data_IF_639502130982
#
_entry.id   IF_639502130982
#
_cell.length_a   1.000
_cell.length_b   1.000
_cell.length_c   1.000
_cell.angle_alpha   90.00
_cell.angle_beta   90.00
_cell.angle_gamma   90.00
#
_symmetry.space_group_name_H-M   'P 1'
#
loop_
_entity.id
_entity.type
_entity.pdbx_description
1 polymer ?
#
# COMPACT_ATOMS: atom_id res chain seq x y z
N UNK A 1 11.37 13.99 4.03
CA UNK A 1 11.65 14.13 2.66
C UNK A 1 11.23 12.66 2.15
N UNK A 2 11.45 13.11 0.17
CA UNK A 2 10.61 11.67 -0.50
C UNK A 2 11.76 10.25 -0.26
N UNK A 3 10.84 9.43 -0.43
CA UNK A 3 11.69 8.11 -0.16
C UNK A 3 12.72 8.23 -1.59
N UNK A 4 13.50 7.53 -1.48
CA UNK A 4 14.77 7.43 -3.28
C UNK A 4 14.12 5.98 -3.93
N UNK A 5 13.77 6.58 -5.22
CA UNK A 5 13.39 5.62 -6.11
C UNK A 5 14.75 4.19 -6.39
N UNK A 6 14.09 3.38 -6.49
CA UNK A 6 14.84 1.99 -6.89
C UNK A 6 15.00 1.80 -8.36
N UNK A 7 16.36 1.50 -8.88
CA UNK A 7 15.85 1.23 -10.02
C UNK A 7 15.92 -0.29 -9.75
N UNK A 8 14.11 -0.88 -9.59
CA UNK A 8 13.96 -2.41 -9.57
C UNK A 8 14.82 -3.00 -10.93
N UNK A 9 14.86 -4.23 -10.98
CA UNK A 9 14.94 -5.36 -11.91
C UNK A 9 13.88 -6.02 -12.13
N UNK A 10 14.08 -6.81 -13.24
CA UNK A 10 12.74 -7.60 -13.72
C UNK A 10 12.25 -8.71 -12.60
N UNK A 11 12.88 -8.93 -11.10
CA UNK A 11 12.34 -9.43 -10.36
C UNK A 11 13.23 -8.80 -8.54
N UNK A 12 12.05 -9.04 -8.23
CA UNK A 12 12.25 -8.70 -6.59
C UNK A 12 12.23 -10.14 -6.39
N UNK A 13 13.41 -10.36 -4.78
CA UNK A 13 12.49 -11.50 -3.92
C UNK A 13 12.75 -10.89 -2.80
N UNK A 14 11.28 -11.50 -2.18
CA UNK A 14 10.70 -10.97 -0.59
C UNK A 14 11.57 -12.44 0.13
N UNK A 15 11.68 -11.46 1.23
CA UNK A 15 11.55 -13.03 2.61
C UNK A 15 10.17 -13.59 2.99
N UNK A 16 10.16 -14.64 3.08
CA UNK A 16 8.47 -14.96 3.72
C UNK A 16 8.18 -14.59 4.93
N UNK A 17 7.38 -14.09 5.65
CA UNK A 17 6.92 -13.51 7.23
C UNK A 17 8.16 -12.49 7.25
N UNK A 18 8.06 -11.52 6.84
CA UNK A 18 9.03 -10.06 7.07
C UNK A 18 8.61 -9.38 7.19
N UNK A 19 6.98 -9.19 7.21
CA UNK A 19 6.25 -8.00 7.22
C UNK A 19 5.39 -7.87 5.73
N UNK A 20 5.21 -6.48 6.16
CA UNK A 20 4.74 -5.47 4.70
C UNK A 20 6.15 -4.92 4.06
N UNK A 21 6.46 -5.26 2.88
CA UNK A 21 7.10 -4.49 2.17
C UNK A 21 6.53 -3.51 1.34
N UNK A 22 7.34 -2.69 0.99
CA UNK A 22 7.25 -1.32 0.10
C UNK A 22 8.13 -1.38 -1.17
N UNK A 23 7.23 -1.00 -2.40
CA UNK A 23 8.14 -1.16 -3.81
C UNK A 23 7.86 0.49 -4.58
N UNK A 24 8.77 1.53 -4.60
CA UNK A 24 7.92 2.56 -4.83
C UNK A 24 8.62 3.32 -6.25
N UNK A 25 7.57 3.91 -6.86
CA UNK A 25 8.19 4.35 -8.11
C UNK A 25 7.67 5.89 -8.19
N UNK A 26 8.58 6.47 -8.97
CA UNK A 26 8.30 7.94 -9.63
C UNK A 26 7.20 7.90 -10.50
N UNK A 27 6.27 8.53 -11.38
CA UNK A 27 5.80 8.54 -11.92
C UNK A 27 5.04 9.89 -12.57
N UNK A 28 5.19 10.77 -14.24
CA UNK A 28 4.40 11.64 -14.61
C UNK A 28 2.91 11.10 -15.63
N UNK A 29 2.17 10.84 -15.03
CA UNK A 29 1.26 9.98 -15.53
C UNK A 29 0.96 10.47 -17.18
N UNK A 30 0.46 9.48 -17.71
CA UNK A 30 0.41 10.27 -18.93
C UNK A 30 -1.00 9.56 -19.94
N UNK A 31 -2.01 10.29 -20.14
CA UNK A 31 -3.31 10.00 -20.86
C UNK A 31 -2.86 9.39 -22.57
N UNK A 32 -3.54 8.48 -22.60
CA UNK A 32 -3.40 7.31 -24.16
C UNK A 32 -4.71 7.38 -24.38
N UNK A 33 -4.95 7.40 -25.82
CA UNK A 33 -6.59 7.46 -26.02
C UNK A 33 -7.11 6.18 -26.15
N UNK A 34 -6.61 4.76 -25.20
CA UNK A 34 -7.32 3.95 -24.91
C UNK A 34 -7.65 3.87 -23.32
N UNK A 35 -7.20 4.70 -22.62
CA UNK A 35 -7.32 5.27 -21.07
C UNK A 35 -9.21 5.61 -20.90
N UNK A 36 -9.62 5.26 -20.12
CA UNK A 36 -11.11 5.71 -19.68
C UNK A 36 -11.64 5.49 -20.61
N UNK A 37 -11.91 4.61 -21.33
CA UNK A 37 -12.97 4.57 -22.87
C UNK A 37 -13.57 3.07 -22.66
N UNK A 38 -15.15 2.76 -22.32
CA UNK A 38 -15.12 1.83 -21.66
C UNK A 38 -16.55 1.23 -22.38
N UNK A 39 -16.87 -0.02 -22.45
CA UNK A 39 -18.47 -0.55 -23.12
C UNK A 39 -18.88 -1.57 -22.31
N UNK A 40 -20.21 -1.69 -22.06
CA UNK A 40 -20.63 -3.37 -21.59
C UNK A 40 -21.62 -3.85 -22.74
N UNK A 41 -20.95 -5.41 -22.72
CA UNK A 41 -21.77 -5.44 -23.85
C UNK A 41 -23.37 -6.50 -23.33
N UNK A 42 -23.47 -6.51 -22.12
CA UNK A 42 -25.13 -6.53 -21.83
C UNK A 42 -25.09 -6.08 -19.95
N UNK A 43 -26.20 -5.61 -19.85
CA UNK A 43 -26.68 -4.86 -18.80
C UNK A 43 -25.93 -5.32 -17.54
N UNK A 44 -25.63 -6.62 -17.17
CA UNK A 44 -25.33 -7.09 -16.40
C UNK A 44 -23.90 -7.88 -16.28
N UNK A 45 -23.37 -7.62 -17.84
CA UNK A 45 -21.82 -7.85 -18.15
C UNK A 45 -20.55 -6.88 -17.03
N UNK A 46 -19.79 -7.62 -17.29
CA UNK A 46 -18.65 -6.49 -16.71
C UNK A 46 -18.62 -5.46 -17.59
N UNK A 47 -17.45 -4.22 -16.80
CA UNK A 47 -17.02 -3.39 -17.61
C UNK A 47 -16.06 -3.47 -18.35
N UNK A 48 -15.99 -3.57 -19.67
CA UNK A 48 -14.94 -3.96 -20.77
C UNK A 48 -14.07 -2.59 -21.29
N UNK A 49 -12.83 -2.05 -20.64
CA UNK A 49 -12.12 -1.02 -21.31
C UNK A 49 -11.82 -1.36 -22.94
N UNK A 50 -11.54 -0.19 -23.89
CA UNK A 50 -11.97 -0.50 -25.09
C UNK A 50 -9.99 -0.01 -25.81
N UNK A 51 -9.66 -0.70 -26.09
CA UNK A 51 -8.57 -0.74 -27.01
C UNK A 51 -8.78 0.26 -28.50
N UNK A 52 -7.56 1.69 -28.21
CA UNK A 52 -7.83 2.14 -29.53
C UNK A 52 -6.84 2.51 -31.08
N UNK A 53 -7.41 1.74 -31.70
CA UNK A 53 -7.21 1.36 -33.12
C UNK A 53 -5.98 2.78 -33.71
N UNK A 54 -5.03 2.76 -33.58
CA UNK A 54 -4.13 4.12 -34.01
C UNK A 54 -4.67 4.09 -35.70
N UNK A 55 -4.36 3.12 -36.08
CA UNK A 55 -4.27 3.13 -37.85
C UNK A 55 -5.74 3.60 -38.66
N UNK A 56 -6.98 3.19 -38.23
CA UNK A 56 -8.17 3.70 -38.48
C UNK A 56 -9.09 4.69 -37.56
N UNK A 57 -8.35 4.71 -36.34
CA UNK A 57 -8.65 6.26 -35.84
C UNK A 57 -10.20 5.79 -34.57
N UNK A 58 -10.19 4.44 -34.54
CA UNK A 58 -11.61 3.75 -33.71
C UNK A 58 -11.27 2.81 -32.67
N UNK A 59 -12.49 3.05 -31.78
CA UNK A 59 -12.19 2.08 -30.35
C UNK A 59 -12.84 0.37 -31.27
N UNK A 60 -11.99 -0.07 -30.15
CA UNK A 60 -12.79 -1.73 -30.16
C UNK A 60 -12.37 -2.55 -29.21
N UNK A 61 -12.82 -3.80 -29.02
CA UNK A 61 -13.00 -4.78 -27.81
C UNK A 61 -11.73 -5.61 -28.73
N UNK A 62 -10.89 -6.56 -27.64
CA UNK A 62 -10.40 -7.19 -28.50
C UNK A 62 -10.77 -8.90 -28.69
N UNK A 63 -10.52 -9.37 -29.28
CA UNK A 63 -11.32 -10.59 -30.33
C UNK A 63 -11.41 -11.55 -29.44
N UNK A 64 -12.07 -12.57 -28.68
CA UNK A 64 -12.20 -13.63 -27.68
C UNK A 64 -11.57 -14.54 -28.69
N UNK A 65 -10.55 -15.34 -28.09
CA UNK A 65 -9.73 -16.49 -28.36
C UNK A 65 -9.35 -16.20 -30.06
N UNK A 66 -8.67 -14.89 -30.25
CA UNK A 66 -7.64 -14.36 -31.56
C UNK A 66 -9.07 -14.20 -32.51
N UNK A 67 -10.09 -13.90 -32.03
CA UNK A 67 -10.95 -13.53 -33.20
C UNK A 67 -11.02 -11.96 -33.44
N UNK A 68 -11.29 -11.88 -34.76
CA UNK A 68 -10.98 -10.00 -34.95
C UNK A 68 -11.51 -9.28 -33.92
N UNK A 69 -11.24 -8.34 -33.88
CA UNK A 69 -11.32 -7.17 -33.07
C UNK A 69 -12.42 -6.25 -33.27
N UNK A 70 -14.04 -6.34 -32.47
CA UNK A 70 -15.22 -5.56 -32.74
C UNK A 70 -14.88 -3.79 -32.37
N UNK A 71 -15.26 -3.39 -33.16
CA UNK A 71 -15.07 -1.83 -33.51
C UNK A 71 -16.43 -1.15 -32.71
N UNK A 72 -16.29 -1.22 -31.69
CA UNK A 72 -17.41 -0.09 -30.80
C UNK A 72 -17.16 1.15 -30.24
N UNK A 73 -18.24 1.83 -30.09
CA UNK A 73 -18.32 3.10 -29.71
C UNK A 73 -18.37 3.55 -27.80
N UNK A 74 -17.46 3.95 -27.35
CA UNK A 74 -17.82 3.94 -25.92
C UNK A 74 -18.96 4.42 -25.17
N UNK A 75 -19.51 3.92 -24.65
CA UNK A 75 -20.48 3.83 -23.55
C UNK A 75 -20.60 5.12 -22.47
N UNK A 76 -19.28 4.83 -21.90
CA UNK A 76 -18.64 5.17 -20.34
C UNK A 76 -17.44 5.71 -20.85
N UNK A 77 -16.60 7.53 -20.69
CA UNK A 77 -15.48 8.09 -20.41
C UNK A 77 -15.09 8.69 -19.54
N UNK A 78 -14.16 8.04 -18.84
CA UNK A 78 -13.39 8.69 -17.52
C UNK A 78 -12.13 9.09 -17.91
N UNK A 79 -11.81 10.23 -18.18
CA UNK A 79 -10.04 10.73 -18.36
C UNK A 79 -9.30 10.29 -17.32
N UNK A 80 -8.08 9.64 -17.21
CA UNK A 80 -7.06 9.44 -16.25
C UNK A 80 -7.20 10.34 -15.09
N UNK A 81 -7.07 11.53 -15.49
CA UNK A 81 -6.89 12.40 -14.26
C UNK A 81 -7.76 12.89 -13.17
N UNK A 82 -8.98 12.24 -13.28
CA UNK A 82 -10.48 11.99 -13.12
C UNK A 82 -10.07 10.65 -11.84
N UNK A 83 -9.35 9.88 -12.44
CA UNK A 83 -8.96 8.67 -11.62
C UNK A 83 -8.24 8.73 -10.96
N UNK A 84 -6.96 9.33 -10.91
CA UNK A 84 -6.03 10.04 -10.17
C UNK A 84 -6.53 10.76 -9.08
N UNK A 85 -7.77 11.47 -9.35
CA UNK A 85 -8.20 12.59 -8.01
C UNK A 85 -8.84 12.27 -7.42
N UNK A 86 -9.66 11.02 -8.19
CA UNK A 86 -10.63 10.27 -7.02
C UNK A 86 -9.99 9.45 -6.39
N UNK A 87 -9.00 8.91 -6.41
CA UNK A 87 -8.08 7.53 -6.37
C UNK A 87 -6.54 8.37 -5.25
N UNK A 88 -6.76 9.30 -5.45
CA UNK A 88 -5.18 9.98 -4.54
C UNK A 88 -5.42 9.52 -3.52
N UNK A 89 -4.12 9.30 -3.21
CA UNK A 89 -3.57 8.52 -1.41
C UNK A 89 -4.35 7.64 -0.96
N UNK A 90 -5.28 6.75 -1.91
CA UNK A 90 -6.12 5.59 -1.53
C UNK A 90 -5.20 4.48 -1.56
N UNK A 91 -5.56 3.37 -0.11
CA UNK A 91 -5.10 2.51 -0.48
C UNK A 91 -6.03 1.53 -0.67
N UNK A 92 -5.35 0.81 -2.42
CA UNK A 92 -6.59 0.16 -3.22
C UNK A 92 -6.06 -1.70 -3.61
N UNK A 93 -6.66 -2.68 -3.37
CA UNK A 93 -6.16 -3.94 -3.59
C UNK A 93 -5.60 -4.39 -5.57
N UNK A 94 -4.80 -5.15 -5.24
CA UNK A 94 -4.42 -4.87 -7.17
C UNK A 94 -3.66 -6.72 -7.17
N UNK A 95 -4.09 -6.76 -8.20
CA UNK A 95 -3.92 -8.41 -8.62
C UNK A 95 -2.40 -8.39 -9.23
N UNK A 96 -1.63 -9.08 -7.78
CA UNK A 96 -0.24 -9.65 -8.03
C UNK A 96 -0.72 -11.48 -7.87
N UNK A 97 -0.57 -11.90 -9.24
CA UNK A 97 -1.22 -13.55 -9.67
C UNK A 97 0.31 -14.46 -10.03
N UNK A 98 -0.23 -15.69 -9.50
CA UNK A 98 0.90 -16.01 -9.89
C UNK A 98 0.96 -16.52 -11.20
N UNK A 99 1.69 -16.47 -11.99
CA UNK A 99 1.64 -16.49 -13.42
C UNK A 99 3.13 -17.99 -14.23
N UNK A 100 2.73 -17.86 -15.27
CA UNK A 100 3.66 -18.69 -16.09
C UNK A 100 4.13 -17.68 -16.98
N UNK A 101 5.56 -17.66 -17.12
CA UNK A 101 5.86 -16.72 -18.51
C UNK A 101 5.24 -17.53 -19.88
N UNK A 102 5.12 -17.00 -21.06
CA UNK A 102 5.49 -15.20 -20.83
C UNK A 102 4.21 -14.26 -20.28
N UNK A 103 3.03 -14.89 -19.98
CA UNK A 103 2.17 -14.10 -19.57
C UNK A 103 0.92 -14.82 -19.54
N UNK A 104 0.74 -16.22 -18.92
CA UNK A 104 -0.64 -16.71 -18.40
C UNK A 104 -0.64 -17.11 -17.00
N UNK A 105 -1.27 -16.40 -16.29
CA UNK A 105 -2.04 -15.73 -15.11
C UNK A 105 -2.38 -17.20 -14.38
N UNK A 106 -2.32 -18.03 -13.43
CA UNK A 106 -3.15 -18.36 -12.51
C UNK A 106 -3.93 -18.09 -11.54
N UNK A 107 -4.67 -18.40 -10.95
CA UNK A 107 -5.56 -17.72 -9.82
C UNK A 107 -5.15 -17.73 -8.68
N UNK A 108 -4.94 -16.92 -8.19
CA UNK A 108 -4.42 -16.18 -6.73
C UNK A 108 -3.37 -16.15 -6.64
N UNK A 109 -2.46 -15.92 -5.67
CA UNK A 109 -3.13 -14.94 -4.15
C UNK A 109 -3.74 -13.81 -4.71
N UNK A 110 -5.07 -12.79 -3.92
CA UNK A 110 -5.64 -12.35 -4.08
C UNK A 110 -5.07 -11.03 -3.22
N UNK A 111 -5.57 -11.18 -1.55
CA UNK A 111 -5.49 -10.03 -0.77
C UNK A 111 -3.69 -9.80 -0.61
N UNK A 112 -2.83 -10.13 -0.73
CA UNK A 112 -1.42 -9.46 -0.21
C UNK A 112 -0.90 -8.76 -1.26
N UNK A 113 -1.31 -7.53 -1.95
CA UNK A 113 -0.76 -6.77 -3.34
C UNK A 113 -1.56 -5.46 -3.02
N UNK A 114 -1.15 -4.52 -2.39
CA UNK A 114 -1.79 -3.29 -2.04
C UNK A 114 -1.20 -2.09 -3.31
N UNK A 115 -1.83 -1.09 -3.57
CA UNK A 115 -1.29 0.12 -4.55
C UNK A 115 -1.69 1.48 -3.60
N UNK A 116 -0.61 2.43 -3.64
CA UNK A 116 -1.20 4.10 -3.19
C UNK A 116 -0.50 4.80 -4.22
N UNK A 117 -1.23 5.56 -5.15
CA UNK A 117 -0.91 6.32 -5.91
C UNK A 117 -1.11 7.69 -5.42
N UNK A 118 -0.01 8.70 -4.99
CA UNK A 118 -0.29 9.79 -4.40
C UNK A 118 0.33 10.99 -5.02
N UNK A 119 -0.34 12.13 -5.38
CA UNK A 119 0.20 13.49 -6.25
C UNK A 119 1.22 13.99 -4.92
N UNK A 120 1.88 14.63 -6.26
CA UNK A 120 3.14 15.35 -5.02
C UNK A 120 2.81 16.97 -5.17
N UNK A 121 3.13 17.89 -4.27
CA UNK A 121 2.93 19.19 -4.34
C UNK A 121 3.91 20.23 -5.06
N UNK A 122 4.73 18.88 -5.57
CA UNK A 122 6.14 19.82 -6.26
C UNK A 122 6.60 18.44 -6.90
N UNK A 123 6.68 18.60 -8.32
CA UNK A 123 7.71 17.34 -9.14
C UNK A 123 9.24 17.18 -8.36
N UNK A 124 8.73 15.70 -8.20
CA UNK A 124 10.23 15.30 -7.51
C UNK A 124 11.77 15.86 -8.17
N UNK A 125 12.97 15.53 -7.72
CA UNK A 125 14.47 15.84 -8.54
C UNK A 125 14.47 15.07 -10.11
N UNK A 126 13.45 13.88 -10.21
CA UNK A 126 13.42 13.49 -11.53
C UNK A 126 12.17 13.98 -12.45
N UNK A 127 11.37 14.68 -12.14
CA UNK A 127 10.34 15.51 -12.91
C UNK A 127 9.36 14.89 -12.62
N UNK A 128 9.14 13.58 -11.21
CA UNK A 128 7.46 12.76 -11.53
C UNK A 128 6.87 13.76 -10.75
N UNK A 129 5.80 14.07 -11.11
CA UNK A 129 4.58 14.46 -10.31
C UNK A 129 3.58 13.58 -9.73
N UNK A 130 3.68 12.12 -9.23
CA UNK A 130 3.07 11.51 -8.62
C UNK A 130 4.08 10.40 -7.87
N UNK A 131 3.93 9.95 -7.00
CA UNK A 131 4.72 8.63 -6.29
C UNK A 131 3.65 7.52 -6.12
N UNK A 132 4.10 6.15 -6.43
CA UNK A 132 3.43 4.91 -6.39
C UNK A 132 3.96 3.89 -5.43
N UNK A 133 3.32 3.60 -4.35
CA UNK A 133 3.70 2.88 -4.00
C UNK A 133 3.13 1.25 -3.48
N UNK A 134 4.02 0.28 -4.08
CA UNK A 134 2.78 -0.74 -3.85
C UNK A 134 3.11 -1.49 -2.45
N UNK A 135 2.52 -2.13 -1.59
CA UNK A 135 2.65 -2.62 -0.59
C UNK A 135 2.53 -4.17 -0.61
N UNK A 136 3.23 -5.00 -0.23
CA UNK A 136 3.45 -6.53 -0.39
C UNK A 136 3.54 -7.19 0.99
N UNK A 137 2.13 -7.72 1.39
CA UNK A 137 2.12 -8.70 2.85
C UNK A 137 2.86 -9.87 2.02
N UNK A 138 4.16 -9.87 2.73
CA UNK A 138 5.20 -11.25 2.66
C UNK A 138 4.70 -12.39 3.74
N UNK A 139 3.47 -12.37 4.57
CA UNK A 139 3.19 -13.04 5.11
C UNK A 139 2.50 -14.81 4.26
N UNK A 140 3.18 -15.78 4.74
CA UNK A 140 2.12 -17.38 4.16
C UNK A 140 1.65 -18.00 5.02
N UNK A 141 0.77 -18.65 3.84
CA UNK A 141 -0.16 -19.12 4.92
C UNK A 141 0.36 -20.73 5.44
N UNK A 142 0.68 -20.95 6.59
CA UNK A 142 0.82 -22.18 7.49
C UNK A 142 0.55 -23.47 6.69
N UNK A 143 -0.54 -23.44 6.10
CA UNK A 143 -1.56 -24.49 5.14
C UNK A 143 -2.32 -24.23 3.87
N UNK A 144 -2.51 -25.28 2.83
CA UNK A 144 -2.93 -25.13 1.84
C UNK A 144 -4.35 -24.88 1.37
N UNK A 145 -4.67 -24.53 2.20
CA UNK A 145 -6.15 -24.09 2.27
C UNK A 145 -7.00 -22.86 2.03
N UNK A 146 -5.70 -21.50 1.96
CA UNK A 146 -5.91 -20.43 1.33
C UNK A 146 -5.67 -20.73 -0.14
N UNK A 147 -6.06 -20.03 -0.63
CA UNK A 147 -6.14 -20.18 -2.09
C UNK A 147 -5.53 -17.83 -2.59
N UNK A 148 -5.67 -17.37 -1.54
CA UNK A 148 -5.96 -16.09 -1.21
C UNK A 148 -4.55 -15.52 -0.67
N UNK A 149 -3.80 -16.44 -0.22
CA UNK A 149 -2.34 -16.09 0.46
C UNK A 149 -1.17 -16.77 -0.49
N UNK A 150 0.24 -16.18 -0.99
CA UNK A 150 1.34 -17.03 -1.00
C UNK A 150 1.44 -17.94 0.00
N UNK A 151 1.37 -19.62 -0.59
CA UNK A 151 1.91 -20.67 0.27
C UNK A 151 3.24 -21.04 0.28
N UNK A 152 3.59 -21.88 0.86
CA UNK A 152 5.03 -22.73 1.19
C UNK A 152 5.43 -23.28 0.06
N UNK A 153 4.10 -24.02 -0.94
CA UNK A 153 4.69 -24.84 -2.42
C UNK A 153 4.70 -23.27 -3.56
N UNK A 154 4.53 -22.26 -3.35
CA UNK A 154 5.22 -21.17 -4.20
C UNK A 154 6.48 -20.99 -3.76
N UNK A 155 6.69 -20.54 -2.43
CA UNK A 155 8.50 -21.07 -2.39
C UNK A 155 9.08 -22.17 -2.94
N UNK A 156 8.79 -23.17 -2.57
CA UNK A 156 9.43 -24.44 -2.78
C UNK A 156 10.00 -24.39 -4.50
N UNK A 157 8.79 -24.40 -5.83
CA UNK A 157 8.33 -24.20 -6.46
C UNK A 157 9.04 -23.22 -7.60
N UNK A 158 9.51 -22.14 -6.62
CA UNK A 158 9.87 -20.87 -7.15
C UNK A 158 8.79 -20.16 -8.00
N UNK A 159 7.43 -19.86 -7.44
CA UNK A 159 6.46 -19.53 -8.32
C UNK A 159 6.56 -18.04 -8.64
N UNK A 160 6.62 -17.41 -9.28
CA UNK A 160 6.51 -16.36 -9.62
C UNK A 160 5.13 -15.17 -9.85
N UNK A 161 4.86 -14.04 -9.46
CA UNK A 161 3.90 -13.17 -8.81
C UNK A 161 4.27 -12.61 -10.18
N UNK A 162 3.34 -11.57 -10.48
CA UNK A 162 3.21 -10.29 -11.20
C UNK A 162 2.19 -9.47 -11.50
N UNK A 163 2.40 -8.36 -11.50
CA UNK A 163 0.75 -7.16 -11.44
C UNK A 163 0.32 -7.66 -13.12
N UNK A 164 -0.98 -8.36 -12.95
CA UNK A 164 -2.29 -8.52 -13.98
C UNK A 164 -3.12 -6.97 -14.09
N UNK A 165 -3.21 -6.80 -15.15
CA UNK A 165 -3.71 -5.25 -15.45
C UNK A 165 -4.65 -5.27 -16.59
N UNK A 166 -4.47 -6.40 -17.56
CA UNK A 166 -5.66 -6.52 -18.90
C UNK A 166 -6.89 -6.99 -18.39
N UNK A 167 -7.71 -6.54 -18.95
CA UNK A 167 -9.45 -6.67 -18.42
C UNK A 167 -9.68 -7.99 -18.52
N UNK A 168 -8.74 -8.67 -19.36
CA UNK A 168 -8.73 -10.45 -19.48
C UNK A 168 -8.27 -11.16 -18.60
N UNK A 169 -7.42 -10.57 -17.81
CA UNK A 169 -6.40 -10.86 -17.22
C UNK A 169 -7.06 -10.83 -15.29
N UNK A 170 -7.77 -9.99 -15.19
CA UNK A 170 -8.57 -9.37 -13.90
C UNK A 170 -9.77 -9.50 -13.50
N UNK A 171 -10.59 -10.52 -14.88
CA UNK A 171 -12.28 -10.61 -14.25
C UNK A 171 -12.29 -11.93 -13.26
N UNK A 172 -11.61 -12.33 -13.17
CA UNK A 172 -12.51 -12.99 -11.95
C UNK A 172 -11.81 -12.05 -10.83
N UNK A 173 -10.56 -11.43 -10.50
CA UNK A 173 -10.68 -10.73 -9.56
C UNK A 173 -11.79 -9.32 -9.26
N UNK A 174 -12.08 -8.82 -9.94
CA UNK A 174 -13.30 -8.00 -9.86
C UNK A 174 -14.26 -8.25 -9.51
N UNK A 175 -14.36 -9.67 -10.12
CA UNK A 175 -16.30 -10.54 -9.47
C UNK A 175 -16.00 -10.63 -8.08
N UNK A 176 -14.90 -10.34 -7.09
CA UNK A 176 -15.29 -10.82 -6.15
C UNK A 176 -15.68 -9.51 -4.84
N UNK A 177 -16.29 -9.82 -4.08
CA UNK A 177 -16.83 -9.20 -3.49
C UNK A 177 -16.67 -8.18 -2.69
N UNK A 178 -15.35 -8.89 -1.97
CA UNK A 178 -14.73 -7.56 -1.20
C UNK A 178 -14.10 -6.99 -2.16
N UNK A 179 -13.46 -6.84 -3.22
CA UNK A 179 -13.22 -6.06 -4.33
C UNK A 179 -14.03 -4.79 -4.54
N UNK A 180 -15.37 -5.47 -4.89
CA UNK A 180 -16.70 -4.40 -5.66
C UNK A 180 -16.95 -3.65 -4.57
N UNK A 181 -17.12 -4.15 -2.72
CA UNK A 181 -16.89 -3.14 -1.52
C UNK A 181 -15.98 -2.09 -1.51
N UNK A 182 -14.77 -2.89 -1.84
CA UNK A 182 -13.77 -1.99 -1.39
C UNK A 182 -13.88 -0.82 -2.54
N UNK A 183 -13.97 -1.12 -3.64
CA UNK A 183 -13.60 -0.11 -5.06
C UNK A 183 -14.93 1.32 -4.52
N UNK A 184 -16.46 0.12 -4.69
CA UNK A 184 -17.91 1.37 -3.84
C UNK A 184 -16.76 1.95 -2.53
N UNK A 185 -17.04 1.83 -1.56
CA UNK A 185 -16.64 2.51 -0.48
C UNK A 185 -15.73 3.71 -0.82
N UNK A 186 -14.35 2.82 -1.89
CA UNK A 186 -13.78 4.22 -1.63
C UNK A 186 -13.83 5.58 -2.82
N UNK A 187 -14.80 5.10 -3.91
CA UNK A 187 -15.30 6.16 -4.32
C UNK A 187 -16.38 6.88 -3.73
N UNK A 188 -17.22 6.23 -2.53
CA UNK A 188 -18.20 6.92 -1.80
C UNK A 188 -17.29 8.22 -1.60
N UNK A 189 -15.95 7.70 -0.91
CA UNK A 189 -15.69 8.65 0.26
C UNK A 189 -15.43 9.65 -0.39
N UNK A 190 -14.63 9.37 -1.67
CA UNK A 190 -14.08 10.98 -2.65
C UNK A 190 -15.58 11.45 -2.61
N UNK A 191 -16.76 11.04 -3.43
CA UNK A 191 -17.93 11.57 -3.49
C UNK A 191 -18.58 12.77 -2.22
N UNK A 192 -18.50 11.98 -0.99
CA UNK A 192 -19.22 12.43 -0.28
C UNK A 192 -17.91 13.66 0.65
N UNK A 193 -16.99 13.28 -0.29
CA UNK A 193 -15.95 14.83 0.15
C UNK A 193 -16.06 16.24 -1.31
N UNK A 194 -17.12 15.65 -2.14
CA UNK A 194 -16.98 17.11 -3.61
C UNK A 194 -18.11 17.35 -3.01
N UNK A 195 -17.96 19.00 -2.84
CA UNK A 195 -19.07 19.76 -2.77
C UNK A 195 -20.05 19.86 -4.14
N UNK A 196 -21.58 20.24 -4.06
CA UNK A 196 -22.52 19.78 -5.02
C UNK A 196 -22.63 18.46 -5.71
N UNK A 197 -22.12 17.52 -5.77
CA UNK A 197 -22.69 15.89 -5.96
C UNK A 197 -23.82 15.71 -5.20
N UNK A 198 -25.15 15.35 -6.01
CA UNK A 198 -26.30 14.78 -5.32
C UNK A 198 -26.08 13.48 -5.09
N UNK A 199 -26.94 12.98 -4.32
CA UNK A 199 -27.23 11.62 -3.93
C UNK A 199 -27.52 10.90 -5.48
N UNK A 200 -28.61 11.33 -6.00
CA UNK A 200 -28.88 10.85 -7.48
C UNK A 200 -27.67 10.66 -8.27
N UNK A 201 -26.49 11.49 -8.60
CA UNK A 201 -25.78 11.32 -9.39
C UNK A 201 -24.91 10.00 -8.89
N UNK A 202 -24.28 10.11 -7.79
CA UNK A 202 -23.72 9.16 -6.94
C UNK A 202 -24.41 7.44 -7.11
N UNK A 203 -25.97 7.58 -6.89
CA UNK A 203 -26.56 6.49 -7.70
C UNK A 203 -26.48 5.97 -8.79
N UNK A 204 -26.52 6.96 -9.88
CA UNK A 204 -25.93 6.62 -11.86
C UNK A 204 -24.78 6.50 -11.62
N UNK A 205 -23.56 6.93 -10.84
CA UNK A 205 -22.64 6.63 -11.32
C UNK A 205 -21.99 5.22 -10.34
N UNK A 206 -22.38 4.86 -9.34
CA UNK A 206 -22.77 3.57 -9.02
C UNK A 206 -23.22 2.21 -9.89
N UNK A 207 -24.51 2.27 -10.44
CA UNK A 207 -24.88 2.15 -11.41
C UNK A 207 -24.57 1.43 -12.85
N UNK A 208 -23.78 2.56 -13.40
CA UNK A 208 -22.66 2.68 -14.43
C UNK A 208 -21.37 2.11 -14.31
N UNK A 209 -20.86 1.59 -13.09
CA UNK A 209 -19.95 1.11 -12.46
C UNK A 209 -18.52 1.97 -12.63
N UNK A 210 -18.76 2.85 -12.52
CA UNK A 210 -18.04 3.92 -12.27
C UNK A 210 -16.67 3.96 -11.71
N UNK A 211 -16.94 3.36 -10.36
CA UNK A 211 -15.92 3.47 -9.80
C UNK A 211 -14.74 2.07 -9.97
N UNK A 212 -15.10 1.31 -10.73
CA UNK A 212 -14.79 -0.22 -11.30
C UNK A 212 -13.96 0.51 -12.42
N UNK A 213 -14.13 1.70 -13.20
CA UNK A 213 -13.71 2.34 -14.26
C UNK A 213 -12.28 3.06 -13.75
N UNK A 214 -12.58 3.98 -13.05
CA UNK A 214 -11.42 4.81 -12.12
C UNK A 214 -10.63 3.48 -12.01
N UNK A 215 -10.67 2.45 -10.99
CA UNK A 215 -9.78 1.63 -10.56
C UNK A 215 -9.28 0.99 -11.82
N UNK A 216 -9.90 0.58 -13.49
CA UNK A 216 -9.45 -0.15 -14.20
C UNK A 216 -8.19 1.03 -14.84
N UNK A 217 -8.71 2.47 -15.04
CA UNK A 217 -8.17 3.30 -15.50
C UNK A 217 -6.40 3.04 -14.59
N UNK A 218 -6.71 2.98 -13.26
CA UNK A 218 -5.20 3.38 -12.62
C UNK A 218 -4.57 1.76 -12.62
N UNK A 219 -5.37 0.66 -12.65
CA UNK A 219 -4.14 -0.31 -13.06
C UNK A 219 -3.62 -0.59 -14.45
N UNK A 220 -4.51 -0.66 -15.62
CA UNK A 220 -3.71 0.01 -16.89
C UNK A 220 -2.56 1.31 -16.86
N UNK A 221 -2.83 2.00 -16.46
CA UNK A 221 -1.50 2.80 -16.27
C UNK A 221 -0.49 2.75 -15.40
N UNK A 222 -0.66 1.66 -14.41
CA UNK A 222 0.72 0.91 -13.74
C UNK A 222 1.38 -0.10 -14.38
N UNK A 223 0.10 -0.61 -15.57
CA UNK A 223 0.67 -1.91 -16.13
C UNK A 223 1.57 -1.31 -17.50
N UNK A 224 1.29 0.15 -17.96
CA UNK A 224 1.61 0.31 -19.41
C UNK A 224 2.85 1.71 -18.78
N UNK A 225 2.61 1.91 -18.42
CA UNK A 225 3.93 3.35 -17.62
C UNK A 225 4.70 2.73 -16.72
N UNK A 226 4.38 1.63 -15.85
CA UNK A 226 5.56 1.62 -15.34
C UNK A 226 6.28 -0.12 -15.18
N UNK A 227 7.59 -0.12 -14.92
CA UNK A 227 8.31 -1.66 -15.20
C UNK A 227 8.21 -2.20 -13.55
N UNK A 228 6.78 -2.24 -13.35
CA UNK A 228 6.39 -3.40 -12.44
C UNK A 228 7.08 -4.78 -12.24
N UNK A 229 8.26 -4.89 -11.50
CA UNK A 229 9.12 -6.56 -11.38
C UNK A 229 8.52 -7.32 -10.72
N UNK A 230 8.87 -8.73 -11.44
CA UNK A 230 7.69 -9.92 -10.83
C UNK A 230 8.27 -9.83 -9.36
N UNK A 231 7.63 -10.86 -8.36
CA UNK A 231 7.97 -11.11 -7.44
C UNK A 231 8.04 -12.63 -7.03
N UNK A 232 8.99 -13.00 -6.62
CA UNK A 232 9.21 -14.35 -5.91
C UNK A 232 9.21 -14.19 -4.21
N UNK A 233 8.99 -15.53 -3.98
CA UNK A 233 9.46 -15.94 -2.37
C UNK A 233 10.17 -16.81 -2.31
N UNK A 234 11.19 -16.41 -0.71
CA UNK A 234 12.35 -17.13 -0.13
C UNK A 234 12.02 -17.79 1.09
N UNK A 235 12.58 -18.57 2.19
CA UNK A 235 12.68 -18.87 3.46
C UNK A 235 13.99 -17.80 3.90
N UNK A 236 14.25 -17.23 4.65
CA UNK A 236 15.44 -17.04 5.76
C UNK A 236 17.10 -18.35 5.52
N UNK A 237 16.46 -19.05 5.25
CA UNK A 237 17.30 -20.16 5.78
C UNK A 237 18.03 -20.68 4.14
N UNK A 238 17.28 -19.96 3.07
CA UNK A 238 17.93 -20.32 1.68
C UNK A 238 18.43 -19.23 1.16
N UNK A 239 18.62 -17.45 2.04
CA UNK A 239 19.22 -16.67 1.99
C UNK A 239 20.77 -16.68 2.29
N UNK A 240 21.44 -15.86 1.58
CA UNK A 240 22.45 -15.97 1.93
C UNK A 240 22.28 -15.14 3.67
N UNK A 241 23.99 -15.56 4.40
CA UNK A 241 23.62 -15.22 5.95
C UNK A 241 23.21 -13.42 6.00
N UNK A 242 22.80 -13.63 6.92
CA UNK A 242 22.52 -12.25 7.41
C UNK A 242 23.49 -10.98 8.21
N UNK A 243 23.72 -10.07 7.50
CA UNK A 243 24.62 -9.14 7.79
C UNK A 243 24.13 -8.48 8.99
N UNK A 244 25.18 -8.93 10.11
CA UNK A 244 25.01 -8.15 11.63
C UNK A 244 24.79 -6.31 11.21
N UNK A 245 24.17 -5.48 12.33
CA UNK A 245 23.33 -4.22 12.43
C UNK A 245 23.52 -4.21 13.49
N UNK A 246 24.97 -3.03 13.87
CA UNK A 246 24.56 -2.29 15.02
C UNK A 246 23.71 -1.05 14.93
N UNK A 247 23.15 -0.88 15.58
CA UNK A 247 21.92 0.35 15.67
C UNK A 247 22.25 1.31 16.88
N UNK A 248 23.10 2.21 16.85
CA UNK A 248 23.11 3.38 17.40
C UNK A 248 22.50 4.50 17.62
N UNK A 249 21.55 4.77 18.81
CA UNK A 249 20.26 6.21 18.96
C UNK A 249 21.11 7.10 19.70
N UNK A 250 20.88 8.27 19.22
CA UNK A 250 21.00 9.45 20.32
C UNK A 250 19.19 9.73 20.49
N UNK A 251 18.90 9.43 21.83
CA UNK A 251 17.30 9.71 21.81
C UNK A 251 17.05 10.99 22.45
N UNK A 252 17.29 12.52 21.83
CA UNK A 252 16.98 13.32 22.66
C UNK A 252 15.32 13.68 23.33
N UNK A 253 15.25 14.65 23.95
CA UNK A 253 14.06 15.86 24.28
C UNK A 253 13.11 15.95 23.43
N UNK A 254 14.25 16.43 22.53
CA UNK A 254 13.28 17.34 21.41
C UNK A 254 13.21 16.55 19.85
N UNK A 255 14.35 15.73 19.59
CA UNK A 255 15.08 14.78 18.40
C UNK A 255 15.69 13.57 18.48
N UNK A 256 15.59 12.87 17.69
CA UNK A 256 15.94 11.75 18.04
C UNK A 256 16.97 11.74 16.49
N UNK A 257 18.21 10.76 16.72
CA UNK A 257 18.57 10.71 15.61
C UNK A 257 19.25 8.85 15.78
N UNK A 258 19.83 8.38 14.12
CA UNK A 258 20.50 7.39 14.40
C UNK A 258 21.43 7.05 13.46
N UNK A 259 22.24 5.91 13.99
CA UNK A 259 23.02 5.16 13.04
C UNK A 259 23.21 3.86 12.68
N UNK A 260 23.01 3.59 11.53
CA UNK A 260 22.90 1.81 11.25
C UNK A 260 24.47 1.76 10.52
N UNK A 261 25.09 0.53 11.05
CA UNK A 261 26.71 -0.06 10.91
C UNK A 261 26.58 -0.68 10.52
N UNK A 262 26.40 -1.38 9.64
CA UNK A 262 26.69 -3.00 8.55
C UNK A 262 28.08 -3.41 8.21
N UNK A 263 28.18 -4.53 9.08
CA UNK A 263 29.31 -5.50 9.28
C UNK A 263 29.21 -6.77 7.93
N UNK A 264 29.65 -6.49 6.89
CA UNK A 264 30.12 -7.00 5.60
C UNK A 264 30.76 -8.49 6.28
N UNK A 265 31.53 -8.58 7.06
CA UNK A 265 32.73 -9.65 7.68
C UNK A 265 34.01 -9.72 5.77
N UNK A 266 33.66 -9.73 5.09
CA UNK A 266 34.95 -9.62 3.89
C UNK A 266 35.57 -8.41 3.84
N UNK A 267 34.80 -7.57 4.13
CA UNK A 267 35.83 -6.10 3.94
C UNK A 267 37.14 -5.88 4.51
N UNK A 268 38.37 -6.54 3.56
CA UNK A 268 39.77 -6.80 3.82
C UNK A 268 40.39 -5.22 4.75
N UNK A 269 39.54 -3.87 4.55
CA UNK A 269 39.97 -2.79 5.11
C UNK A 269 38.83 -2.13 6.12
N UNK A 270 38.40 -2.77 6.95
CA UNK A 270 37.42 -2.82 7.91
C UNK A 270 36.39 -1.85 8.41
N UNK A 271 36.59 -1.26 6.54
CA UNK A 271 35.30 -0.31 6.46
C UNK A 271 33.83 -1.10 6.36
N UNK A 272 33.34 -0.81 7.98
CA UNK A 272 32.51 -0.98 7.97
C UNK A 272 30.62 0.28 7.04
N UNK A 273 29.95 -0.53 6.49
CA UNK A 273 29.17 0.86 6.04
C UNK A 273 28.33 1.02 6.64
N UNK A 274 28.30 2.44 6.83
CA UNK A 274 27.29 3.27 7.61
C UNK A 274 26.46 4.22 6.96
N UNK A 275 24.74 4.11 7.78
CA UNK A 275 24.13 4.80 6.93
C UNK A 275 23.80 5.97 7.88
N UNK A 276 22.67 6.54 7.67
CA UNK A 276 21.79 7.64 8.60
C UNK A 276 20.53 6.63 8.96
N UNK A 277 19.50 6.92 10.03
CA UNK A 277 18.42 5.82 10.45
C UNK A 277 17.81 6.90 9.62
N UNK A 278 16.65 6.35 8.77
CA UNK A 278 15.72 6.76 8.38
C UNK A 278 14.74 5.96 8.68
N UNK A 279 13.30 6.67 9.01
CA UNK A 279 12.07 6.42 9.41
C UNK A 279 11.47 6.75 8.66
N UNK A 280 10.00 6.13 8.25
CA UNK A 280 9.51 5.67 6.86
C UNK A 280 7.93 6.11 7.68
N UNK A 281 7.16 7.20 7.29
CA UNK A 281 5.94 7.45 7.82
C UNK A 281 4.96 6.35 6.98
N UNK A 282 4.59 5.49 7.39
CA UNK A 282 3.30 4.30 7.58
C UNK A 282 1.86 5.33 6.62
N UNK A 283 1.82 6.12 7.07
CA UNK A 283 0.53 7.10 7.25
C UNK A 283 0.60 7.67 5.74
N UNK A 284 2.02 7.91 5.05
CA UNK A 284 2.02 8.75 3.98
C UNK A 284 3.65 8.29 3.60
N UNK A 285 3.34 6.93 2.87
CA UNK A 285 4.76 6.30 2.80
C UNK A 285 5.43 6.89 1.91
N UNK A 286 4.95 7.31 1.25
CA UNK A 286 5.83 8.17 -0.09
C UNK A 286 7.43 8.97 0.61
N UNK A 287 7.35 9.16 1.96
CA UNK A 287 7.79 9.84 3.07
C UNK A 287 9.12 9.45 3.74
N UNK A 288 9.97 9.91 3.91
CA UNK A 288 10.77 9.37 5.20
C UNK A 288 10.95 11.06 6.11
N UNK A 289 11.25 10.47 7.17
CA UNK A 289 11.53 11.45 8.17
C UNK A 289 12.93 11.96 7.68
N UNK A 290 12.92 13.06 8.06
CA UNK A 290 14.53 13.89 7.89
C UNK A 290 15.06 12.75 8.76
N UNK A 291 16.69 12.91 9.38
CA UNK A 291 18.07 11.88 9.69
C UNK A 291 17.65 12.25 11.19
N UNK A 292 17.45 13.55 11.43
CA UNK A 292 17.16 14.21 13.03
C UNK A 292 15.62 14.09 13.34
N UNK A 293 14.84 13.79 13.51
CA UNK A 293 13.46 13.31 13.60
C UNK A 293 12.84 13.73 15.13
N UNK A 294 11.62 14.51 15.25
CA UNK A 294 10.99 14.27 15.98
C UNK A 294 10.66 13.33 17.64
N UNK A 295 11.41 13.48 18.79
CA UNK A 295 11.25 12.78 19.82
C UNK A 295 10.21 12.80 20.18
N UNK A 296 8.95 11.74 19.46
CA UNK A 296 7.79 12.24 19.86
C UNK A 296 7.08 10.46 19.22
N UNK A 297 6.34 9.79 20.30
CA UNK A 297 5.55 8.60 20.36
C UNK A 297 4.05 9.00 20.33
N UNK A 298 3.45 8.20 19.33
CA UNK A 298 2.26 8.37 18.72
C UNK A 298 1.77 6.78 18.91
N UNK A 299 0.44 6.28 19.51
CA UNK A 299 -0.43 5.04 19.30
C UNK A 299 -1.15 5.30 18.17
N UNK A 300 -0.64 4.63 17.11
CA UNK A 300 -1.82 4.60 16.00
C UNK A 300 -1.50 3.25 15.05
N UNK A 301 -2.88 2.53 14.75
CA UNK A 301 -2.40 1.21 13.72
C UNK A 301 -2.16 1.45 12.04
N UNK A 302 -1.18 1.05 11.82
CA UNK A 302 -0.84 0.94 10.46
C UNK A 302 -2.19 0.72 9.72
N UNK A 303 -2.40 1.14 8.67
CA UNK A 303 -3.66 1.32 7.93
C UNK A 303 -2.94 1.58 6.70
N UNK A 304 -2.84 -0.32 6.23
CA UNK A 304 -2.87 0.07 4.62
C UNK A 304 -4.38 -0.45 3.83
N UNK A 305 -5.37 0.40 3.76
CA UNK A 305 -6.67 -0.12 3.41
C UNK A 305 -7.12 -0.20 4.91
N UNK A 306 -8.89 -0.55 4.53
CA UNK A 306 -9.81 -0.80 5.58
C UNK A 306 -9.84 -2.56 6.11
N UNK A 307 -9.87 -3.01 7.22
CA UNK A 307 -9.77 -3.93 7.81
C UNK A 307 -10.57 -4.75 7.44
N UNK A 308 -11.99 -4.39 7.46
CA UNK A 308 -12.75 -5.29 7.18
C UNK A 308 -12.88 -5.94 5.84
N UNK A 309 -12.83 -5.65 4.78
CA UNK A 309 -11.76 -5.83 3.53
C UNK A 309 -10.89 -7.28 3.64
N UNK A 310 -10.16 -7.04 4.64
CA UNK A 310 -9.14 -8.41 4.99
C UNK A 310 -9.86 -9.18 5.59
N UNK A 311 -10.48 -9.41 6.16
CA UNK A 311 -11.94 -10.43 6.86
C UNK A 311 -12.26 -11.06 5.64
N UNK A 312 -13.37 -10.01 4.79
CA UNK A 312 -14.12 -10.40 4.11
C UNK A 312 -13.04 -11.47 2.91
N UNK A 313 -11.89 -10.71 3.22
CA UNK A 313 -11.28 -11.53 1.97
C UNK A 313 -11.06 -12.88 2.24
N UNK A 314 -10.57 -13.39 3.35
CA UNK A 314 -10.56 -14.37 4.49
C UNK A 314 -9.17 -14.75 4.80
N UNK A 315 -8.40 -13.49 4.73
CA UNK A 315 -7.13 -13.07 5.45
C UNK A 315 -7.48 -11.92 6.30
N UNK A 316 -8.02 -12.49 7.68
CA UNK A 316 -8.13 -11.48 8.42
C UNK A 316 -6.83 -10.82 9.10
N UNK A 317 -5.32 -12.02 9.11
CA UNK A 317 -4.12 -10.60 9.28
C UNK A 317 -3.68 -10.15 8.44
N UNK A 318 -4.23 -10.16 7.40
CA UNK A 318 -3.66 -9.37 5.97
C UNK A 318 -3.05 -8.22 6.30
N UNK A 319 -2.30 -7.61 6.09
CA UNK A 319 -1.38 -5.94 5.97
C UNK A 319 -1.38 -5.57 7.52
N UNK A 320 -1.57 -6.75 8.92
CA UNK A 320 -0.91 -6.59 10.23
C UNK A 320 0.20 -5.85 10.16
N UNK A 321 0.40 -4.88 10.51
CA UNK A 321 1.69 -4.45 10.91
C UNK A 321 2.03 -4.27 12.80
N UNK A 322 3.43 -5.13 13.05
CA UNK A 322 3.43 -5.53 14.05
C UNK A 322 3.40 -4.30 15.61
N UNK A 323 3.64 -3.26 14.72
CA UNK A 323 3.74 -2.66 16.07
C UNK A 323 2.50 -1.19 16.03
N UNK A 324 2.34 -1.06 17.03
CA UNK A 324 0.95 0.35 16.98
C UNK A 324 2.10 1.70 17.36
N UNK A 325 3.06 1.59 17.62
CA UNK A 325 3.79 3.12 17.74
C UNK A 325 4.51 3.69 16.51
N UNK A 326 3.76 4.54 16.47
CA UNK A 326 4.42 5.70 15.38
C UNK A 326 5.24 6.38 15.63
N UNK A 327 6.28 7.01 14.91
CA UNK A 327 7.44 8.02 15.43
C UNK A 327 7.67 9.39 14.86
N UNK A 328 8.75 10.06 15.17
CA UNK A 328 8.84 11.20 14.48
C UNK A 328 8.07 12.00 13.69
N UNK A 329 8.17 12.46 12.46
CA UNK A 329 6.91 13.52 12.14
C UNK A 329 5.92 12.95 11.78
N UNK A 330 5.39 11.77 11.42
CA UNK A 330 4.31 10.71 11.42
C UNK A 330 3.54 11.03 12.85
N UNK A 331 4.50 10.51 13.81
CA UNK A 331 3.58 10.97 15.28
C UNK A 331 3.12 12.20 15.67
N UNK A 332 3.82 13.54 15.28
CA UNK A 332 4.01 14.95 15.73
C UNK A 332 2.74 14.88 14.44
N UNK A 333 2.14 14.22 13.14
CA UNK A 333 1.19 15.06 12.40
C UNK A 333 0.21 14.39 12.86
N UNK A 334 -0.18 12.81 13.56
CA UNK A 334 -0.89 12.33 14.56
C UNK A 334 -1.31 13.19 15.17
N UNK A 335 -0.77 13.47 16.38
CA UNK A 335 -0.74 14.10 17.26
C UNK A 335 -1.75 15.57 17.09
N UNK A 336 -1.23 16.51 15.50
CA UNK A 336 -1.71 17.81 15.64
C UNK A 336 -3.19 17.15 15.13
N UNK A 337 -3.58 15.87 14.79
CA UNK A 337 -5.07 15.96 14.31
C UNK A 337 -5.90 15.30 15.37
N UNK A 338 -5.17 15.05 16.75
CA UNK A 338 -6.21 14.80 17.23
C UNK A 338 -7.10 15.87 17.74
N UNK A 339 -8.46 14.98 18.27
CA UNK A 339 -9.43 16.10 18.19
C UNK A 339 -9.86 15.81 20.21
N UNK A 340 -10.14 17.10 20.95
CA UNK A 340 -10.14 17.13 22.02
C UNK A 340 -9.11 16.59 22.72
N UNK A 341 -9.95 16.29 23.97
CA UNK A 341 -8.60 16.39 25.23
C UNK A 341 -8.67 14.84 26.13
N UNK A 342 -9.51 13.96 25.41
CA UNK A 342 -10.20 12.89 25.73
C UNK A 342 -8.70 11.79 25.83
N UNK A 343 -8.37 11.40 26.94
CA UNK A 343 -6.73 10.72 27.09
C UNK A 343 -5.77 11.25 26.57
N UNK A 344 -4.54 10.19 26.64
CA UNK A 344 -3.43 10.13 25.94
C UNK A 344 -3.21 9.62 24.79
N UNK A 345 -2.78 10.01 23.45
CA UNK A 345 -2.49 9.27 22.61
C UNK A 345 -1.21 9.01 21.81
N UNK A 346 -0.13 9.44 22.95
CA UNK A 346 1.02 9.18 22.92
C UNK A 346 1.95 10.21 23.56
N UNK A 347 3.35 10.25 24.04
CA UNK A 347 4.51 10.91 24.38
C UNK A 347 5.92 11.51 23.68
N UNK A 348 5.23 12.68 24.42
CA UNK A 348 6.34 13.88 23.73
C UNK A 348 7.42 13.57 24.51
N UNK A 349 9.03 13.72 24.18
CA UNK A 349 9.94 13.99 25.37
C UNK A 349 9.98 12.44 25.82
N UNK A 350 9.97 11.52 25.30
CA UNK A 350 10.36 9.63 25.49
C UNK A 350 11.55 9.53 26.73
N UNK A 351 12.28 10.30 26.01
CA UNK A 351 13.79 10.20 27.29
C UNK A 351 13.47 11.19 28.39
N UNK A 352 12.34 11.79 29.08
CA UNK A 352 12.29 11.85 30.09
C UNK A 352 11.42 10.76 31.24
N UNK A 353 10.94 9.64 30.43
CA UNK A 353 10.46 8.78 31.09
C UNK A 353 11.72 7.38 31.38
N UNK A 354 12.66 7.36 30.85
CA UNK A 354 13.70 6.57 31.05
C UNK A 354 14.42 6.33 32.19
N UNK A 355 13.63 7.97 33.00
CA UNK A 355 14.69 7.98 34.53
C UNK A 355 13.42 7.41 35.50
N UNK A 356 12.25 7.87 35.29
CA UNK A 356 11.46 7.96 36.23
C UNK A 356 10.19 6.56 36.25
N UNK A 357 10.68 5.92 37.63
CA UNK A 357 10.25 4.56 38.29
C UNK A 357 9.00 4.35 38.68
N UNK A 358 8.16 5.42 38.55
CA UNK A 358 6.39 5.81 38.90
C UNK A 358 6.10 5.42 38.14
N UNK A 359 5.05 4.31 38.44
CA UNK A 359 4.18 3.58 37.89
C UNK A 359 2.89 4.48 37.55
N UNK A 360 2.91 5.26 36.33
CA UNK A 360 1.64 5.97 35.96
C UNK A 360 0.61 5.74 35.81
N UNK A 361 -0.46 4.75 35.42
CA UNK A 361 -1.63 4.24 35.22
C UNK A 361 -1.98 5.10 34.12
N UNK A 362 -2.14 5.19 32.38
CA UNK A 362 -2.74 6.63 31.81
C UNK A 362 -4.02 5.69 30.87
N UNK A 363 -4.85 6.36 30.51
CA UNK A 363 -5.82 5.72 29.94
C UNK A 363 -5.08 6.36 28.59
N UNK A 364 -4.94 4.88 27.68
CA UNK A 364 -4.12 5.43 26.00
C UNK A 364 -5.51 4.80 25.23
N UNK A 365 -4.95 5.80 24.05
CA UNK A 365 -5.86 5.72 23.57
C UNK A 365 -5.14 5.71 22.07
N UNK A 366 -5.40 5.36 20.32
CA UNK A 366 -5.47 5.42 19.21
C UNK A 366 -5.50 6.68 18.81
N UNK A 367 -4.62 7.69 18.54
CA UNK A 367 -4.52 8.76 17.75
C UNK A 367 -5.44 8.98 16.65
N UNK A 368 -5.62 8.31 15.64
CA UNK A 368 -6.36 8.05 14.65
C UNK A 368 -8.04 8.12 14.80
N UNK A 369 -8.54 7.22 15.95
CA UNK A 369 -9.56 7.34 16.34
C UNK A 369 -10.36 8.34 16.51
N UNK A 370 -11.79 8.45 15.47
CA UNK A 370 -12.27 9.88 15.74
C UNK A 370 -13.51 9.20 17.01
N UNK A 371 -13.49 10.95 18.25
CA UNK A 371 -13.69 10.22 19.63
C UNK A 371 -15.38 10.28 18.99
N UNK A 372 -15.99 10.10 18.46
CA UNK A 372 -16.91 9.91 17.94
C UNK A 372 -17.74 8.11 18.46
N UNK A 373 -16.44 7.63 17.77
CA UNK A 373 -16.62 6.07 17.53
C UNK A 373 -16.08 4.76 18.33
N UNK A 374 -14.83 5.94 18.85
CA UNK A 374 -14.24 5.05 20.04
C UNK A 374 -14.00 5.58 20.95
N UNK A 375 -14.52 5.03 22.14
CA UNK A 375 -14.69 5.77 23.54
C UNK A 375 -13.93 4.80 24.40
N UNK A 376 -13.30 3.70 24.08
CA UNK A 376 -12.74 2.28 25.07
C UNK A 376 -11.32 2.78 25.13
N UNK A 377 -10.51 2.67 26.08
CA UNK A 377 -9.43 2.79 26.48
C UNK A 377 -8.48 1.83 25.62
N UNK A 378 -7.04 1.93 24.81
CA UNK A 378 -6.52 0.93 24.72
C UNK A 378 -6.58 -0.37 25.72
N UNK A 379 -6.94 -1.88 25.62
CA UNK A 379 -6.69 -2.43 26.38
C UNK A 379 -5.43 -2.97 26.91
N UNK A 380 -4.85 -2.39 26.88
CA UNK A 380 -3.04 -2.37 27.50
C UNK A 380 -3.11 -1.99 28.66
N UNK A 381 -3.47 -2.35 29.88
CA UNK A 381 -2.76 -1.71 31.35
C UNK A 381 -1.31 -2.43 31.59
N UNK A 382 -0.84 -1.53 30.50
CA UNK A 382 0.78 -1.68 31.23
C UNK A 382 0.99 -0.40 31.02
N UNK A 383 1.60 0.43 32.54
CA UNK A 383 2.30 1.37 32.45
C UNK A 383 3.12 1.46 31.61
N UNK A 384 3.13 2.72 30.99
CA UNK A 384 4.60 2.50 29.81
C UNK A 384 6.04 2.46 30.49
N UNK A 385 6.41 3.09 32.02
CA UNK A 385 7.27 2.48 32.36
C UNK A 385 7.71 1.07 32.63
N UNK A 386 7.01 0.25 32.93
CA UNK A 386 6.99 -0.95 33.44
C UNK A 386 7.75 -1.52 32.01
N UNK A 387 7.47 -1.10 30.89
CA UNK A 387 8.26 -1.44 29.19
C UNK A 387 9.25 -0.94 29.09
N UNK A 388 10.20 0.84 29.55
CA UNK A 388 11.26 0.92 29.49
C UNK A 388 11.65 0.55 30.90
N UNK A 389 11.64 -0.33 31.69
CA UNK A 389 12.36 -0.15 32.84
C UNK A 389 12.69 -2.32 33.32
N UNK A 390 12.14 -2.84 32.28
CA UNK A 390 11.90 -3.76 32.81
C UNK A 390 13.03 -4.50 32.10
N UNK A 391 13.90 -4.05 31.28
CA UNK A 391 14.42 -4.78 30.09
C UNK A 391 15.81 -3.75 29.79
N UNK A 392 15.94 -2.88 30.86
CA UNK A 392 17.14 -1.99 30.86
C UNK A 392 17.15 -1.13 29.61
#
# INVERSE_FOLDING_TARGET
MLVNLCDYKQSVTLIANSGVQFLDFGLTPQDTASHGRFVRKTANGPLLRLDFDMVNGRYTLPGINGGQPEVVKPETTIPLHQSLAVLDGVWLPVPFLRFNPPRTFVEGPDNWARVQVRKLDTPDTAGNTHRVTLALDSQIAGHATSALSPVENDILNGTRFALAWRDTEVENFLDQTWIDGWLREAFTQYADGVENRSERDLQQAMRSFEYQAHWLNLLTMLGEQLTVPEVKFVTHTLSTPAIPVDLILDVGNTHTCGVIIEDHGDANDGLRQTAELQVRSLSEPQFLNEPLFTSRLEFSEARFGKQHFSVESGREDAFVWPSIVRVGDEARKLAMQRLGTEGNSGISSPRRYLWDETPVVQDWRFSQMNSKTQREPLATAFPLMNLMNDDG
#
